data_IF_049536532576
#
_entry.id   IF_049536532576
#
_cell.length_a   1.000
_cell.length_b   1.000
_cell.length_c   1.000
_cell.angle_alpha   90.00
_cell.angle_beta   90.00
_cell.angle_gamma   90.00
#
_symmetry.space_group_name_H-M   'P 1'
#
loop_
_entity.id
_entity.type
_entity.pdbx_description
1 polymer ?
#
# COMPACT_ATOMS: atom_id res chain seq x y z
N UNK A 1 -15.11 -16.19 -3.71
CA UNK A 1 -16.20 -15.55 -2.89
C UNK A 1 -15.35 -15.56 -1.17
N UNK A 2 -15.20 -16.62 -0.84
CA UNK A 2 -14.55 -17.07 0.29
C UNK A 2 -13.39 -15.84 0.87
N UNK A 3 -12.33 -15.85 0.40
CA UNK A 3 -11.11 -15.29 0.20
C UNK A 3 -11.56 -13.51 -0.04
N UNK A 4 -12.45 -13.37 -0.90
CA UNK A 4 -12.32 -11.91 -0.97
C UNK A 4 -13.56 -11.48 -0.08
N UNK A 5 -14.36 -12.12 0.45
CA UNK A 5 -15.24 -11.35 1.39
C UNK A 5 -14.51 -11.16 2.50
N UNK A 6 -13.80 -12.60 3.11
CA UNK A 6 -12.69 -11.74 4.18
C UNK A 6 -11.81 -10.85 4.09
N UNK A 7 -11.25 -9.90 2.96
CA UNK A 7 -10.20 -9.15 2.61
C UNK A 7 -10.74 -8.07 2.69
N UNK A 8 -12.02 -8.00 2.68
CA UNK A 8 -13.25 -7.00 2.10
C UNK A 8 -13.86 -6.49 3.48
N UNK A 9 -14.01 -7.35 4.06
CA UNK A 9 -14.71 -7.48 5.86
C UNK A 9 -13.31 -6.98 6.69
N UNK A 10 -12.21 -7.21 6.02
CA UNK A 10 -10.80 -6.73 6.78
C UNK A 10 -10.53 -5.13 6.66
N UNK A 11 -10.97 -4.59 5.44
CA UNK A 11 -10.66 -3.48 5.27
C UNK A 11 -11.77 -2.63 5.79
N UNK A 12 -13.02 -3.19 5.94
CA UNK A 12 -13.88 -2.35 6.32
C UNK A 12 -14.07 -1.88 7.63
N UNK A 13 -13.79 -3.17 8.44
CA UNK A 13 -13.63 -3.21 9.95
C UNK A 13 -12.08 -3.10 11.02
N UNK A 14 -11.45 -3.05 10.30
CA UNK A 14 -10.05 -3.55 10.93
C UNK A 14 -9.32 -2.24 11.40
N UNK A 15 -10.23 -1.41 11.44
CA UNK A 15 -9.42 0.12 11.99
C UNK A 15 -10.39 1.20 12.75
N UNK A 16 -9.46 1.54 13.73
CA UNK A 16 -10.44 2.68 14.66
C UNK A 16 -11.54 3.34 13.93
N UNK A 17 -10.92 3.63 12.54
CA UNK A 17 -11.59 4.85 11.38
C UNK A 17 -11.48 4.27 10.20
N UNK A 18 -12.56 4.34 9.89
CA UNK A 18 -12.77 3.68 8.46
C UNK A 18 -12.45 4.06 7.52
N UNK A 19 -11.57 3.69 6.87
CA UNK A 19 -10.80 4.50 5.53
C UNK A 19 -11.73 3.71 4.22
N UNK A 20 -11.58 4.45 3.26
CA UNK A 20 -12.46 4.10 1.76
C UNK A 20 -11.55 2.28 1.43
N UNK A 21 -11.85 1.61 0.42
CA UNK A 21 -11.29 0.68 0.37
C UNK A 21 -10.00 1.10 -1.11
N UNK A 22 -10.41 1.88 -1.46
CA UNK A 22 -9.22 2.45 -2.57
C UNK A 22 -7.78 3.29 -2.23
N UNK A 23 -8.47 4.12 -0.53
CA UNK A 23 -6.49 4.30 0.08
C UNK A 23 -6.30 3.22 0.70
N UNK A 24 -7.12 1.97 1.02
CA UNK A 24 -6.21 0.67 1.93
C UNK A 24 -5.67 -0.21 0.54
N UNK A 25 -6.08 -0.45 -0.53
CA UNK A 25 -5.29 -0.49 -2.01
C UNK A 25 -3.80 0.70 -1.81
N UNK A 26 -4.31 1.66 -2.37
CA UNK A 26 -3.36 2.47 -2.29
C UNK A 26 -1.90 2.15 -1.35
N UNK A 27 -2.42 2.18 0.22
CA UNK A 27 -1.48 1.80 1.32
C UNK A 27 -0.92 0.40 0.96
N UNK A 28 -1.76 -0.79 0.33
CA UNK A 28 -1.45 -1.93 0.25
C UNK A 28 -0.34 -1.83 -1.06
N UNK A 29 -0.62 -1.22 -2.25
CA UNK A 29 0.62 -0.95 -3.08
C UNK A 29 1.81 -0.57 -2.70
N UNK A 30 1.29 0.62 -2.00
CA UNK A 30 3.18 0.67 -1.16
C UNK A 30 3.96 0.46 -0.38
N UNK A 31 2.89 -0.65 0.08
CA UNK A 31 3.47 -1.64 0.84
C UNK A 31 4.57 -2.68 0.59
N UNK A 32 3.95 -2.86 -0.82
CA UNK A 32 4.68 -4.03 -1.79
C UNK A 32 5.46 -3.86 -2.27
N UNK A 33 5.65 -2.39 -3.10
CA UNK A 33 6.65 -1.54 -3.86
C UNK A 33 7.28 -1.16 -3.02
N UNK A 34 7.25 -0.79 -1.43
CA UNK A 34 8.92 -0.67 -0.72
C UNK A 34 9.42 -1.84 -0.40
N UNK A 35 8.39 -2.90 -0.32
CA UNK A 35 9.16 -4.48 0.05
C UNK A 35 9.95 -4.93 -0.93
N UNK A 36 9.02 -4.64 -2.72
CA UNK A 36 10.44 -5.16 -3.29
C UNK A 36 11.56 -4.57 -3.66
N UNK A 37 11.48 -3.07 -3.47
CA UNK A 37 12.42 -1.56 -3.98
C UNK A 37 13.52 -2.27 -2.41
N UNK A 38 13.31 -2.05 -1.39
CA UNK A 38 13.86 -2.89 -0.24
C UNK A 38 14.93 -4.35 -0.65
N UNK A 39 14.21 -5.23 -1.07
CA UNK A 39 15.01 -6.28 -1.42
C UNK A 39 15.51 -6.20 -2.52
N UNK A 40 15.48 -5.46 -4.05
CA UNK A 40 16.39 -5.39 -4.77
C UNK A 40 17.49 -4.02 -4.52
N UNK A 41 17.61 -3.26 -3.61
CA UNK A 41 18.56 -2.26 -3.81
C UNK A 41 19.09 -2.80 -1.73
N UNK A 42 18.80 -3.53 -1.31
CA UNK A 42 19.43 -4.25 -0.18
C UNK A 42 19.53 -3.41 1.05
N UNK A 43 18.71 -1.95 0.81
CA UNK A 43 18.62 -0.96 1.79
C UNK A 43 17.29 -0.71 1.78
N UNK A 44 16.40 0.49 3.01
CA UNK A 44 15.08 1.12 2.83
C UNK A 44 15.18 2.07 1.87
N UNK A 45 14.21 1.53 0.85
CA UNK A 45 14.07 3.16 -0.37
C UNK A 45 13.23 4.05 0.02
N UNK A 46 14.01 5.22 -0.46
CA UNK A 46 13.28 6.46 -0.47
C UNK A 46 11.71 6.89 -1.00
N UNK A 47 11.24 7.30 -0.09
CA UNK A 47 9.97 7.93 -0.59
C UNK A 47 9.84 8.25 -2.22
N UNK A 48 10.78 9.07 -2.40
CA UNK A 48 11.03 9.17 -4.19
C UNK A 48 11.05 8.12 -4.69
N UNK A 49 12.04 7.45 -4.66
CA UNK A 49 12.13 5.80 -5.37
C UNK A 49 10.66 5.10 -5.00
N UNK A 50 10.27 5.09 -4.33
CA UNK A 50 8.66 4.94 -4.18
C UNK A 50 7.47 5.36 -5.14
N UNK A 51 7.45 6.38 -5.13
CA UNK A 51 6.64 7.44 -6.12
C UNK A 51 7.05 7.52 -6.96
N UNK A 52 8.35 7.73 -7.30
CA UNK A 52 8.88 7.22 -9.02
C UNK A 52 8.12 5.93 -9.50
N UNK A 53 8.52 4.52 -8.80
CA UNK A 53 7.88 3.13 -9.05
C UNK A 53 6.63 3.34 -9.20
N UNK A 54 5.96 4.33 -8.27
CA UNK A 54 4.48 4.08 -8.17
C UNK A 54 3.80 5.05 -9.00
N UNK A 55 4.57 5.83 -9.96
CA UNK A 55 4.18 6.49 -10.95
C UNK A 55 3.22 7.88 -10.11
N UNK A 56 3.25 8.02 -9.12
CA UNK A 56 2.36 9.04 -8.52
C UNK A 56 3.29 9.60 -7.79
N UNK A 57 2.97 11.31 -7.80
CA UNK A 57 3.65 12.26 -7.28
C UNK A 57 4.22 12.58 -5.34
N UNK A 58 5.07 12.88 -4.86
CA UNK A 58 5.23 12.64 -3.50
C UNK A 58 4.17 13.27 -2.81
N UNK A 59 3.23 14.06 -3.31
CA UNK A 59 2.33 14.99 -2.38
C UNK A 59 1.49 14.00 -1.84
N UNK A 60 0.83 12.67 -2.74
CA UNK A 60 -0.30 11.79 -2.84
C UNK A 60 0.42 10.65 -1.61
N UNK A 61 2.18 10.44 -1.48
CA UNK A 61 2.54 9.53 -0.43
C UNK A 61 2.82 9.49 0.77
#
# INVERSE_FOLDING_TARGET
>A
WIRQAITRAIADQSRTIRLPVHLYETISRIKKTTKILSQEMGRKPTEEEIADRMEMTIEKL
#
